data_IF_439872968427
#
_entry.id   IF_439872968427
#
_cell.length_a   1.000
_cell.length_b   1.000
_cell.length_c   1.000
_cell.angle_alpha   90.00
_cell.angle_beta   90.00
_cell.angle_gamma   90.00
#
_symmetry.space_group_name_H-M   'P 1'
#
loop_
_entity.id
_entity.type
_entity.pdbx_description
1 polymer ?
#
# COMPACT_ATOMS: atom_id res chain seq x y z
N UNK A 1 35.61 -9.38 14.56
CA UNK A 1 34.82 -10.27 15.70
C UNK A 1 33.19 -9.66 16.04
N UNK A 2 32.30 -10.84 15.94
CA UNK A 2 31.70 -11.36 16.65
C UNK A 2 30.70 -10.18 16.54
N UNK A 3 29.12 -10.41 15.60
CA UNK A 3 27.99 -10.67 15.64
C UNK A 3 27.29 -11.78 15.49
N UNK A 4 27.82 -12.24 16.90
CA UNK A 4 25.99 -13.38 16.91
C UNK A 4 25.95 -12.99 17.96
N UNK A 5 24.37 -12.52 17.87
CA UNK A 5 23.67 -12.04 18.68
C UNK A 5 22.74 -10.88 18.14
N UNK A 6 22.18 -10.80 17.12
CA UNK A 6 20.46 -10.10 17.08
C UNK A 6 19.98 -11.03 16.28
N UNK A 7 19.50 -12.44 16.59
CA UNK A 7 18.33 -12.89 16.94
C UNK A 7 17.23 -12.21 17.66
N UNK A 8 16.93 -11.22 17.18
CA UNK A 8 15.50 -10.68 17.67
C UNK A 8 14.42 -10.53 17.01
N UNK A 9 13.51 -11.76 17.83
CA UNK A 9 11.92 -12.22 17.65
C UNK A 9 11.52 -11.17 17.24
N UNK A 10 10.85 -10.59 16.48
CA UNK A 10 10.06 -10.04 15.73
C UNK A 10 9.09 -10.60 15.84
N UNK A 11 8.31 -11.27 17.24
CA UNK A 11 6.98 -11.48 17.45
C UNK A 11 6.59 -10.02 17.65
N UNK A 12 6.46 -8.76 17.24
CA UNK A 12 5.37 -7.84 17.27
C UNK A 12 4.41 -8.04 16.74
N UNK A 13 3.18 -8.44 17.17
CA UNK A 13 2.17 -8.59 16.89
C UNK A 13 1.39 -7.25 17.59
N UNK A 14 1.25 -6.45 17.11
CA UNK A 14 0.78 -4.75 16.96
C UNK A 14 -0.91 -4.69 16.64
N UNK A 15 -1.88 -4.92 16.86
CA UNK A 15 -2.66 -4.82 16.29
C UNK A 15 -2.80 -3.49 15.63
N UNK A 16 -2.55 -3.58 14.05
CA UNK A 16 -2.82 -2.05 13.82
C UNK A 16 -3.83 -1.76 13.05
N UNK A 17 -4.46 -1.08 13.42
CA UNK A 17 -5.79 -0.31 13.17
C UNK A 17 -5.55 0.69 11.91
N UNK A 18 -5.98 -0.35 10.85
CA UNK A 18 -5.51 0.17 9.57
C UNK A 18 -6.78 1.24 8.65
N UNK A 19 -6.42 2.81 9.34
CA UNK A 19 -7.01 3.39 8.67
C UNK A 19 -7.21 3.38 7.27
N UNK A 20 -7.84 2.81 6.30
CA UNK A 20 -8.21 2.52 4.99
C UNK A 20 -8.05 3.66 4.31
N UNK A 21 -6.55 3.76 4.13
CA UNK A 21 -6.58 4.70 2.92
C UNK A 21 -6.37 4.86 1.59
N UNK A 22 -7.80 4.79 1.17
CA UNK A 22 -8.37 4.78 -0.78
C UNK A 22 -6.92 4.15 -1.21
N UNK A 23 -6.15 3.17 -1.57
CA UNK A 23 -4.97 3.37 -2.78
C UNK A 23 -5.38 3.27 -3.83
N UNK A 24 -5.27 4.73 -4.45
CA UNK A 24 -4.91 4.93 -5.79
C UNK A 24 -4.43 3.25 -6.90
N UNK A 25 -4.23 3.31 -7.94
CA UNK A 25 -3.90 2.48 -9.07
C UNK A 25 -2.80 3.34 -8.46
N UNK A 26 -1.54 2.89 -7.58
CA UNK A 26 -0.25 3.00 -7.63
C UNK A 26 0.57 1.60 -8.14
N UNK A 27 1.47 1.34 -9.41
CA UNK A 27 2.46 0.70 -9.65
C UNK A 27 2.69 -0.02 -8.50
N UNK A 28 2.16 -0.86 -7.53
CA UNK A 28 1.96 -1.43 -6.17
C UNK A 28 3.04 -2.01 -6.71
N UNK A 29 4.03 -2.86 -7.76
CA UNK A 29 5.44 -3.18 -7.71
C UNK A 29 5.86 -2.32 -7.65
N UNK A 30 6.39 -1.27 -8.43
CA UNK A 30 7.54 -0.02 -7.71
C UNK A 30 7.57 0.61 -6.63
N UNK A 31 6.13 0.17 -6.04
CA UNK A 31 6.28 1.14 -4.41
C UNK A 31 6.95 -0.12 -3.69
N UNK A 32 6.55 -1.30 -4.58
CA UNK A 32 7.33 -2.67 -3.50
C UNK A 32 9.11 -2.70 -3.74
N UNK A 33 9.32 -2.45 -4.33
CA UNK A 33 10.46 -2.17 -5.24
C UNK A 33 11.27 -0.91 -4.49
N UNK A 34 10.72 -0.17 -4.46
CA UNK A 34 11.52 1.34 -3.48
C UNK A 34 11.68 1.19 -2.15
N UNK A 35 10.57 0.20 -1.37
CA UNK A 35 10.25 -0.19 -0.48
C UNK A 35 11.75 -1.29 0.21
N UNK A 36 12.14 -1.89 -0.93
CA UNK A 36 13.15 -3.33 -0.31
C UNK A 36 14.28 -2.50 -0.61
N UNK A 37 14.33 -1.30 -1.94
CA UNK A 37 15.49 -0.04 -2.22
C UNK A 37 15.85 0.37 -0.64
N UNK A 38 15.20 0.84 0.35
CA UNK A 38 15.49 1.61 1.42
C UNK A 38 15.61 0.91 2.50
N UNK A 39 15.33 -0.57 2.73
CA UNK A 39 15.12 -1.17 3.64
C UNK A 39 16.96 -2.39 2.99
N UNK A 40 17.16 -1.94 1.60
CA UNK A 40 18.82 -2.49 1.02
C UNK A 40 19.39 -1.24 1.91
N UNK A 41 19.48 -0.15 2.19
CA UNK A 41 20.26 0.79 2.34
C UNK A 41 20.06 0.97 3.56
N UNK A 42 19.70 1.08 4.34
CA UNK A 42 19.49 1.15 5.95
C UNK A 42 19.76 -0.08 6.68
N UNK A 43 19.83 -1.46 5.74
CA UNK A 43 20.29 -2.79 6.64
C UNK A 43 21.67 -3.77 5.98
N UNK A 44 21.38 -2.91 5.07
CA UNK A 44 22.60 -4.10 4.19
C UNK A 44 22.44 -5.43 3.99
N UNK A 45 20.88 -5.35 3.05
CA UNK A 45 20.26 -6.35 2.73
C UNK A 45 21.30 -7.51 1.68
N UNK A 46 21.24 -9.04 2.12
CA UNK A 46 22.39 -9.55 0.83
C UNK A 46 20.73 -10.03 0.24
N UNK A 47 21.52 -10.59 -1.30
CA UNK A 47 20.62 -10.76 -2.45
C UNK A 47 19.54 -12.33 -1.93
N UNK A 48 19.86 -12.84 -1.44
CA UNK A 48 19.16 -13.64 -0.46
C UNK A 48 17.69 -13.25 0.13
N UNK A 49 18.12 -12.23 0.65
CA UNK A 49 17.18 -11.03 1.79
C UNK A 49 16.51 -10.56 1.00
N UNK A 50 16.94 -9.49 0.13
CA UNK A 50 15.81 -9.07 -0.85
C UNK A 50 14.84 -10.31 -1.58
N UNK A 51 15.33 -11.35 -2.00
CA UNK A 51 14.02 -12.16 -2.61
C UNK A 51 13.25 -12.77 -2.00
N UNK A 52 13.85 -13.04 -0.54
CA UNK A 52 12.78 -13.48 0.40
C UNK A 52 11.61 -11.75 1.22
N UNK A 53 11.96 -11.21 1.15
CA UNK A 53 11.46 -9.59 1.27
C UNK A 53 10.43 -9.90 0.12
N UNK A 54 11.11 -9.45 -1.61
CA UNK A 54 9.95 -9.68 -2.10
C UNK A 54 8.74 -10.58 -2.31
N UNK A 55 9.47 -11.99 -2.11
CA UNK A 55 8.21 -12.81 -1.64
C UNK A 55 7.27 -12.85 -0.92
N UNK A 56 7.77 -12.42 0.65
CA UNK A 56 7.06 -11.66 1.77
C UNK A 56 5.82 -10.37 1.31
N UNK A 57 6.30 -9.61 0.58
CA UNK A 57 5.59 -8.40 0.58
C UNK A 57 4.20 -8.87 -0.69
N UNK A 58 4.62 -9.80 -1.83
CA UNK A 58 3.66 -9.99 -2.94
C UNK A 58 2.69 -11.11 -2.44
N UNK A 59 3.15 -12.16 -1.31
CA UNK A 59 2.35 -12.87 -0.37
C UNK A 59 1.11 -12.24 0.21
N UNK A 60 2.24 -10.95 1.02
CA UNK A 60 0.78 -9.86 1.93
C UNK A 60 -0.28 -9.11 0.84
N UNK A 61 0.02 -9.28 -0.23
CA UNK A 61 -0.87 -7.61 -1.02
C UNK A 61 -1.96 -9.00 -1.57
N UNK A 62 -1.55 -10.41 -1.89
CA UNK A 62 -2.51 -11.24 -2.41
C UNK A 62 -3.78 -11.03 -1.37
N UNK A 63 -3.11 -11.34 0.17
CA UNK A 63 -3.92 -11.68 1.39
C UNK A 63 -4.88 -10.00 1.61
N UNK A 64 -4.27 -9.36 0.95
CA UNK A 64 -4.73 -8.00 1.50
C UNK A 64 -5.51 -8.10 0.12
N UNK A 65 -5.36 -8.21 -0.35
CA UNK A 65 -6.35 -8.08 -2.08
C UNK A 65 -7.87 -8.99 -1.83
N UNK A 66 -7.49 -10.28 -1.26
CA UNK A 66 -8.52 -11.56 -0.85
C UNK A 66 -9.54 -11.01 -0.12
N UNK A 67 -8.71 -10.32 1.67
CA UNK A 67 -9.45 -9.24 2.69
C UNK A 67 -10.86 -8.58 2.67
N UNK A 68 -9.53 -7.49 1.27
CA UNK A 68 -10.32 -6.51 1.09
C UNK A 68 -11.89 -6.94 0.18
N UNK A 69 -11.44 -7.66 -0.57
CA UNK A 69 -12.49 -8.09 -1.60
C UNK A 69 -13.74 -8.74 -0.50
N UNK A 70 -13.62 -9.62 0.17
CA UNK A 70 -14.53 -10.20 1.08
C UNK A 70 -14.81 -9.11 2.38
N UNK A 71 -13.91 -8.10 2.81
CA UNK A 71 -14.59 -7.16 3.73
C UNK A 71 -15.62 -6.32 2.81
N UNK A 72 -15.74 -5.97 1.58
CA UNK A 72 -16.34 -5.12 0.94
C UNK A 72 -17.88 -6.26 0.13
N UNK A 73 -17.64 -7.04 0.69
CA UNK A 73 -19.20 -8.24 -0.27
C UNK A 73 -19.66 -8.29 1.31
N UNK A 74 -19.00 -8.56 2.41
CA UNK A 74 -19.87 -8.12 3.77
C UNK A 74 -20.07 -7.14 4.08
N UNK A 75 -19.65 -6.05 3.76
CA UNK A 75 -20.60 -4.96 3.82
C UNK A 75 -21.56 -4.37 3.19
N UNK A 76 -21.31 -4.86 2.10
CA UNK A 76 -22.71 -4.49 1.08
C UNK A 76 -24.22 -5.58 1.33
N UNK A 77 -23.99 -6.42 2.03
CA UNK A 77 -25.24 -7.52 2.79
C UNK A 77 -25.77 -6.79 3.72
N UNK A 78 -24.54 -5.83 4.83
CA UNK A 78 -25.24 -5.01 5.97
C UNK A 78 -25.99 -3.89 5.87
N UNK A 79 -25.51 -2.96 4.34
CA UNK A 79 -25.86 -1.95 3.99
C UNK A 79 -27.16 -2.06 3.00
N UNK A 80 -28.46 -1.22 3.02
CA UNK A 80 -29.40 -1.44 2.13
C UNK A 80 -29.00 -0.90 1.23
N UNK A 81 -30.12 -0.67 -0.11
CA UNK A 81 -29.65 -0.19 -1.38
C UNK A 81 -29.40 1.07 -1.46
N UNK A 82 -29.80 1.89 -1.13
CA UNK A 82 -29.65 3.42 -0.32
C UNK A 82 -28.04 3.76 -0.28
N UNK A 83 -28.01 3.08 0.55
CA UNK A 83 -26.47 3.29 1.49
C UNK A 83 -25.93 2.92 0.75
N UNK A 84 -25.31 1.70 0.49
CA UNK A 84 -24.62 1.44 -0.96
C UNK A 84 -24.06 2.00 -2.05
N UNK A 85 -25.47 2.93 -2.94
CA UNK A 85 -25.22 3.73 -3.96
C UNK A 85 -24.38 5.04 -3.11
N UNK A 86 -24.83 5.57 -1.79
CA UNK A 86 -24.11 6.77 -1.33
C UNK A 86 -22.34 6.51 -1.03
N UNK A 87 -22.53 4.69 -0.42
CA UNK A 87 -21.21 4.66 0.12
C UNK A 87 -20.30 4.74 -1.71
N UNK A 88 -20.90 4.06 -3.10
CA UNK A 88 -20.01 4.14 -3.99
C UNK A 88 -19.85 5.55 -4.55
N UNK A 89 -21.05 6.41 -4.71
CA UNK A 89 -20.32 7.99 -5.03
C UNK A 89 -19.36 8.47 -4.04
N UNK A 90 -19.62 8.50 -2.76
CA UNK A 90 -18.26 8.49 -1.42
C UNK A 90 -16.82 7.64 -2.72
N UNK A 91 -17.22 6.88 -3.38
CA UNK A 91 -15.60 6.14 -3.82
C UNK A 91 -15.78 7.13 -4.93
N UNK A 92 -16.65 7.06 -5.88
CA UNK A 92 -15.98 7.78 -7.19
C UNK A 92 -15.46 9.64 -6.80
N UNK A 93 -16.17 9.86 -6.07
CA UNK A 93 -16.13 11.59 -5.32
C UNK A 93 -14.22 11.53 -5.01
N UNK A 94 -14.50 10.57 -4.26
CA UNK A 94 -12.95 10.51 -3.55
C UNK A 94 -11.51 10.19 -4.71
N UNK A 95 -11.94 9.31 -5.59
CA UNK A 95 -11.44 8.98 -7.11
C UNK A 95 -11.06 10.21 -7.67
N UNK A 96 -12.27 11.31 -7.70
CA UNK A 96 -12.27 12.09 -8.71
C UNK A 96 -10.87 13.59 -8.12
N UNK A 97 -11.03 13.31 -6.60
CA UNK A 97 -10.42 14.25 -6.09
C UNK A 97 -9.07 14.33 -6.03
N UNK A 98 -8.59 12.92 -5.87
CA UNK A 98 -7.32 12.43 -6.29
C UNK A 98 -6.62 12.40 -7.54
N UNK A 99 -7.43 12.34 -8.59
CA UNK A 99 -6.88 12.34 -9.81
C UNK A 99 -6.93 13.82 -10.42
N UNK A 100 -7.88 14.64 -9.65
CA UNK A 100 -7.30 16.35 -9.47
C UNK A 100 -5.96 16.25 -9.43
N UNK A 101 -6.05 16.40 -8.17
CA UNK A 101 -4.58 16.40 -6.97
C UNK A 101 -3.16 16.09 -8.06
N UNK A 102 -3.59 15.15 -8.52
CA UNK A 102 -2.29 14.01 -9.46
C UNK A 102 -2.14 14.91 -10.36
N UNK A 103 -3.13 15.50 -11.09
CA UNK A 103 -3.49 16.40 -12.53
C UNK A 103 -2.19 18.27 -12.42
N UNK A 104 -2.50 18.70 -11.03
CA UNK A 104 -2.21 19.42 -10.66
C UNK A 104 -1.01 19.79 -10.66
N UNK A 105 -0.45 18.21 -9.69
CA UNK A 105 0.77 18.21 -9.33
C UNK A 105 1.91 18.23 -10.42
N UNK A 106 1.13 17.11 -11.77
CA UNK A 106 1.93 16.68 -12.94
C UNK A 106 2.10 18.16 -13.83
N UNK A 107 1.20 18.90 -13.61
CA UNK A 107 1.22 20.27 -14.26
C UNK A 107 1.98 21.12 -13.89
N UNK A 108 2.24 21.06 -12.55
CA UNK A 108 3.18 22.28 -11.84
C UNK A 108 4.44 21.60 -11.61
N UNK A 109 4.78 20.49 -11.53
CA UNK A 109 6.44 19.70 -12.42
C UNK A 109 6.39 20.01 -13.69
N UNK A 110 6.12 19.89 -14.43
CA UNK A 110 6.52 20.29 -15.69
C UNK A 110 6.38 21.60 -16.47
N UNK A 111 5.60 22.68 -15.30
CA UNK A 111 6.23 24.07 -15.49
C UNK A 111 8.05 24.49 -14.69
N UNK A 112 8.04 23.71 -13.91
CA UNK A 112 8.90 23.77 -12.87
C UNK A 112 10.22 23.25 -13.64
N UNK A 113 10.12 22.42 -14.24
CA UNK A 113 11.68 21.97 -14.79
C UNK A 113 11.94 22.49 -16.75
N UNK A 114 11.19 23.47 -16.70
CA UNK A 114 11.56 24.04 -18.10
C UNK A 114 11.91 25.36 -17.87
N UNK A 115 12.66 25.21 -17.23
CA UNK A 115 13.66 26.74 -17.07
C UNK A 115 14.77 26.24 -16.59
#
# INVERSE_FOLDING_TARGET
MNVKLISMIIALVLPLSVAAYPGGKGDHEQYRAKKIERLNKELGLSEDQKVKVEALFKEQGEKHRALHQETRSQLQTILTPEQNTKLEEMKQHRHEKWREKHQHKKHDESKSSGY
#
